data_IF_701544793418
#
_entry.id   IF_701544793418
#
_cell.length_a   1.000
_cell.length_b   1.000
_cell.length_c   1.000
_cell.angle_alpha   90.00
_cell.angle_beta   90.00
_cell.angle_gamma   90.00
#
_symmetry.space_group_name_H-M   'P 1'
#
loop_
_entity.id
_entity.type
_entity.pdbx_description
1 polymer ?
#
# COMPACT_ATOMS: atom_id res chain seq x y z
N UNK A 1 -8.70 -15.15 -14.13
CA UNK A 1 -9.57 -16.37 -14.48
C UNK A 1 -10.30 -16.09 -15.57
N UNK A 2 -11.54 -15.04 -15.64
CA UNK A 2 -12.30 -14.97 -16.77
C UNK A 2 -11.21 -14.35 -18.37
N UNK A 3 -10.53 -13.69 -18.18
CA UNK A 3 -9.28 -13.48 -19.42
C UNK A 3 -9.53 -14.79 -20.42
N UNK A 4 -8.88 -15.97 -19.37
CA UNK A 4 -8.62 -17.08 -19.84
C UNK A 4 -10.01 -18.16 -20.01
N UNK A 5 -10.29 -17.80 -19.46
CA UNK A 5 -12.41 -18.46 -20.04
C UNK A 5 -12.66 -17.94 -21.10
N UNK A 6 -12.67 -16.69 -21.34
CA UNK A 6 -13.54 -16.00 -22.56
C UNK A 6 -12.65 -16.18 -23.79
N UNK A 7 -10.98 -15.98 -23.74
CA UNK A 7 -10.30 -15.49 -25.05
C UNK A 7 -10.36 -17.10 -25.90
N UNK A 8 -10.36 -18.33 -25.04
CA UNK A 8 -10.79 -19.52 -25.57
C UNK A 8 -12.13 -19.69 -26.46
N UNK A 9 -12.74 -18.77 -26.87
CA UNK A 9 -14.26 -18.82 -27.06
C UNK A 9 -14.63 -17.23 -27.83
N UNK A 10 -13.64 -16.78 -28.47
CA UNK A 10 -13.72 -15.08 -28.90
C UNK A 10 -14.65 -15.94 -30.90
N UNK A 11 -13.78 -16.85 -30.82
CA UNK A 11 -14.14 -17.69 -32.36
C UNK A 11 -15.19 -18.24 -32.50
N UNK A 12 -15.74 -18.57 -31.15
CA UNK A 12 -17.82 -18.97 -31.58
C UNK A 12 -18.29 -17.17 -31.25
N UNK A 13 -17.88 -16.90 -30.06
CA UNK A 13 -18.47 -15.27 -29.99
C UNK A 13 -17.62 -14.03 -30.03
N UNK A 14 -17.42 -13.53 -30.56
CA UNK A 14 -16.96 -12.19 -30.77
C UNK A 14 -16.72 -11.29 -29.89
N UNK A 15 -17.91 -10.92 -29.20
CA UNK A 15 -18.12 -10.07 -27.95
C UNK A 15 -17.23 -10.42 -27.05
N UNK A 16 -16.97 -11.93 -26.77
CA UNK A 16 -15.77 -12.29 -25.62
C UNK A 16 -14.83 -11.63 -25.38
N UNK A 17 -14.18 -10.92 -26.82
CA UNK A 17 -13.00 -10.07 -26.89
C UNK A 17 -12.75 -8.86 -26.26
N UNK A 18 -13.97 -8.48 -25.51
CA UNK A 18 -14.10 -7.36 -24.96
C UNK A 18 -12.58 -7.86 -23.51
N UNK A 19 -13.08 -8.87 -22.99
CA UNK A 19 -12.21 -9.63 -21.84
C UNK A 19 -10.77 -9.76 -22.37
N UNK A 20 -10.55 -9.36 -23.45
CA UNK A 20 -8.84 -8.71 -23.85
C UNK A 20 -7.89 -7.61 -23.76
N UNK A 21 -9.36 -6.25 -23.30
CA UNK A 21 -8.77 -5.38 -23.07
C UNK A 21 -8.45 -4.95 -21.71
N UNK A 22 -7.35 -4.59 -21.43
CA UNK A 22 -6.91 -4.06 -19.96
C UNK A 22 -8.02 -3.30 -19.25
N UNK A 23 -8.18 -1.85 -20.22
CA UNK A 23 -9.37 -1.23 -19.68
C UNK A 23 -10.18 -1.84 -19.13
N UNK A 24 -10.99 -2.45 -19.84
CA UNK A 24 -12.45 -3.24 -19.35
C UNK A 24 -12.29 -4.09 -18.71
N UNK A 25 -10.96 -4.82 -18.45
CA UNK A 25 -10.80 -5.89 -16.90
C UNK A 25 -10.48 -4.75 -15.47
N UNK A 26 -10.13 -4.28 -15.95
CA UNK A 26 -9.35 -2.92 -15.03
C UNK A 26 -11.02 -2.19 -14.75
N UNK A 27 -11.80 -1.80 -15.05
CA UNK A 27 -12.72 -1.52 -14.58
C UNK A 27 -13.97 -2.32 -14.01
N UNK A 28 -14.02 -3.71 -14.83
CA UNK A 28 -14.48 -5.11 -14.25
C UNK A 28 -13.82 -5.19 -12.58
N UNK A 29 -12.56 -5.13 -12.57
CA UNK A 29 -12.07 -5.85 -11.36
C UNK A 29 -12.04 -4.62 -9.96
N UNK A 30 -12.17 -3.35 -10.63
CA UNK A 30 -12.43 -2.04 -9.62
C UNK A 30 -13.99 -2.25 -9.34
N UNK A 31 -14.94 -2.30 -10.06
CA UNK A 31 -15.77 -2.94 -9.45
C UNK A 31 -16.62 -4.18 -8.46
N UNK A 32 -16.03 -4.68 -8.86
CA UNK A 32 -15.60 -6.69 -8.59
C UNK A 32 -14.89 -6.32 -6.85
N UNK A 33 -14.32 -5.71 -6.94
CA UNK A 33 -13.47 -5.44 -5.52
C UNK A 33 -14.38 -4.78 -4.73
N UNK A 34 -15.19 -3.45 -5.54
CA UNK A 34 -15.77 -2.28 -4.17
C UNK A 34 -17.15 -3.61 -4.26
N UNK A 35 -18.01 -4.43 -4.49
CA UNK A 35 -18.62 -5.06 -4.50
C UNK A 35 -18.81 -6.02 -3.54
N UNK A 36 -16.99 -6.91 -3.52
CA UNK A 36 -16.64 -7.37 -2.44
C UNK A 36 -16.67 -7.48 -1.03
N UNK A 37 -15.80 -6.15 -1.12
CA UNK A 37 -15.42 -5.32 -0.38
C UNK A 37 -17.16 -4.75 0.65
N UNK A 38 -18.00 -4.42 0.35
CA UNK A 38 -18.96 -4.40 0.63
C UNK A 38 -19.62 -5.22 1.10
N UNK A 39 -19.90 -6.43 0.34
CA UNK A 39 -20.70 -7.82 0.69
C UNK A 39 -19.84 -8.22 2.01
N UNK A 40 -18.82 -8.73 1.92
CA UNK A 40 -18.41 -9.35 2.95
C UNK A 40 -17.99 -8.64 3.89
N UNK A 41 -17.96 -7.20 4.03
CA UNK A 41 -17.67 -6.38 5.08
C UNK A 41 -18.45 -6.74 6.32
N UNK A 42 -19.66 -6.47 6.27
CA UNK A 42 -20.42 -6.76 7.35
C UNK A 42 -20.46 -8.04 8.00
N UNK A 43 -20.21 -9.19 7.10
CA UNK A 43 -19.95 -10.93 7.94
C UNK A 43 -18.78 -10.48 8.88
N UNK A 44 -17.49 -9.77 8.13
CA UNK A 44 -15.84 -9.53 8.68
C UNK A 44 -16.38 -9.05 10.24
N UNK A 45 -17.08 -7.76 9.98
CA UNK A 45 -17.16 -7.49 10.89
C UNK A 45 -18.17 -8.37 12.55
N UNK A 46 -18.98 -8.65 11.77
CA UNK A 46 -19.47 -9.28 12.61
C UNK A 46 -18.71 -10.76 13.62
N UNK A 47 -18.09 -11.23 12.65
CA UNK A 47 -17.52 -12.52 12.90
C UNK A 47 -16.05 -11.77 14.16
N UNK A 48 -15.45 -10.53 13.55
CA UNK A 48 -14.60 -10.15 14.86
C UNK A 48 -14.95 -9.64 15.68
N UNK A 49 -16.39 -8.97 16.12
CA UNK A 49 -16.75 -8.59 16.87
C UNK A 49 -16.92 -9.49 17.71
N UNK A 50 -17.86 -10.83 17.46
CA UNK A 50 -18.31 -11.88 18.19
C UNK A 50 -16.87 -12.35 19.02
N UNK A 51 -15.65 -12.65 18.42
CA UNK A 51 -14.51 -13.17 19.02
C UNK A 51 -13.56 -11.83 19.62
N UNK A 52 -14.11 -10.61 20.10
CA UNK A 52 -13.84 -9.69 20.86
C UNK A 52 -12.75 -9.14 20.56
N UNK A 53 -12.08 -8.68 19.11
CA UNK A 53 -11.08 -8.49 18.68
C UNK A 53 -11.59 -7.10 18.50
N UNK A 54 -11.14 -6.44 19.81
CA UNK A 54 -11.10 -4.93 19.94
C UNK A 54 -9.90 -4.58 20.68
N UNK A 55 -9.12 -3.54 20.21
CA UNK A 55 -8.19 -2.64 20.16
C UNK A 55 -8.50 -1.96 21.38
N UNK A 56 -7.15 -2.46 22.13
CA UNK A 56 -7.20 -1.74 23.50
C UNK A 56 -6.73 -0.47 23.34
N UNK A 57 -7.18 0.92 23.71
CA UNK A 57 -6.59 1.84 23.74
C UNK A 57 -5.38 2.20 24.57
N UNK A 58 -4.07 2.79 24.54
CA UNK A 58 -3.38 3.11 25.27
C UNK A 58 -3.26 4.42 26.18
N UNK A 59 -3.52 4.36 27.51
CA UNK A 59 -3.51 5.23 28.53
C UNK A 59 -3.33 6.90 28.02
N UNK A 60 -1.86 6.92 27.02
CA UNK A 60 -1.07 7.98 26.55
C UNK A 60 -1.95 8.88 25.73
N UNK A 61 -3.06 7.81 24.85
CA UNK A 61 -3.77 8.40 23.55
C UNK A 61 -4.83 10.15 23.96
N UNK A 62 -4.90 10.55 23.40
CA UNK A 62 -5.91 12.03 23.47
C UNK A 62 -7.35 11.04 23.43
N UNK A 63 -8.07 11.35 25.02
CA UNK A 63 -9.82 11.28 25.34
C UNK A 63 -10.45 11.24 23.74
N UNK A 64 -10.62 11.70 22.93
CA UNK A 64 -11.07 11.65 21.79
C UNK A 64 -10.92 9.93 20.66
N UNK A 65 -9.87 9.19 21.46
CA UNK A 65 -9.20 7.59 21.43
C UNK A 65 -10.56 6.94 22.01
N UNK A 66 -10.66 7.15 23.91
CA UNK A 66 -11.48 6.53 24.19
C UNK A 66 -12.85 6.44 24.36
N UNK A 67 -13.48 7.10 22.81
CA UNK A 67 -14.70 6.88 22.39
C UNK A 67 -14.97 5.88 21.12
N UNK A 68 -13.91 5.36 20.97
CA UNK A 68 -13.48 4.25 19.72
C UNK A 68 -13.02 2.73 20.80
N UNK A 69 -13.22 3.11 22.19
CA UNK A 69 -13.23 1.61 22.64
C UNK A 69 -14.52 0.61 22.29
N UNK A 70 -14.04 -0.51 22.00
CA UNK A 70 -15.36 -1.36 21.21
C UNK A 70 -15.36 -1.70 20.42
N UNK A 71 -14.80 -0.82 18.92
CA UNK A 71 -14.28 -0.95 17.61
C UNK A 71 -13.53 -2.18 17.50
N UNK A 72 -13.62 -3.03 16.52
CA UNK A 72 -12.97 -4.65 16.15
C UNK A 72 -11.75 -3.87 15.21
N UNK A 73 -10.67 -4.15 15.63
CA UNK A 73 -9.91 -4.40 14.52
C UNK A 73 -9.20 -5.58 13.59
N UNK A 74 -8.49 -5.87 12.74
CA UNK A 74 -7.99 -6.69 11.55
C UNK A 74 -9.23 -6.37 10.13
N UNK A 75 -9.49 -5.36 10.09
CA UNK A 75 -10.19 -4.54 8.69
C UNK A 75 -9.63 -4.95 7.55
N UNK A 76 -7.82 -5.12 7.50
CA UNK A 76 -7.24 -5.67 6.66
C UNK A 76 -8.21 -7.02 5.98
N UNK A 77 -8.81 -7.79 6.66
CA UNK A 77 -8.83 -9.25 5.84
C UNK A 77 -10.20 -8.71 4.68
N UNK A 78 -11.13 -7.70 5.04
CA UNK A 78 -11.85 -7.28 4.22
C UNK A 78 -11.06 -6.67 2.94
N UNK A 79 -9.74 -5.95 3.05
CA UNK A 79 -8.86 -5.51 1.90
C UNK A 79 -8.57 -6.76 1.05
N UNK A 80 -8.23 -7.54 2.05
CA UNK A 80 -7.05 -8.89 1.56
C UNK A 80 -8.47 -9.85 0.75
N UNK A 81 -9.64 -10.04 1.29
CA UNK A 81 -10.57 -10.74 0.39
C UNK A 81 -11.10 -10.00 -0.97
N UNK A 82 -11.27 -8.35 -0.62
CA UNK A 82 -11.66 -7.95 -1.95
C UNK A 82 -10.63 -7.65 -2.95
N UNK A 83 -9.67 -8.00 -2.81
CA UNK A 83 -8.28 -7.29 -3.24
C UNK A 83 -7.87 -8.84 -3.90
N UNK A 84 -7.76 -9.68 -3.33
CA UNK A 84 -7.21 -10.69 -4.14
C UNK A 84 -8.26 -11.51 -4.97
N UNK A 85 -10.07 -11.54 -4.48
CA UNK A 85 -10.75 -12.50 -4.78
C UNK A 85 -11.48 -11.66 -6.36
N UNK A 86 -10.76 -10.13 -5.98
CA UNK A 86 -11.10 -9.55 -8.00
C UNK A 86 -9.92 -9.46 -8.62
N UNK A 87 -8.76 -9.49 -7.86
CA UNK A 87 -7.62 -9.67 -9.20
C UNK A 87 -7.43 -10.60 -9.68
N UNK A 88 -7.92 -12.18 -8.86
CA UNK A 88 -7.85 -13.88 -9.12
C UNK A 88 -8.76 -13.93 -10.51
N UNK A 89 -9.84 -13.03 -10.00
CA UNK A 89 -11.15 -13.19 -11.01
C UNK A 89 -10.72 -12.37 -12.59
N UNK A 90 -10.09 -10.93 -12.65
CA UNK A 90 -10.02 -10.39 -13.99
C UNK A 90 -8.52 -10.40 -14.06
N UNK A 91 -7.27 -10.52 -13.73
CA UNK A 91 -6.14 -10.83 -13.78
C UNK A 91 -5.83 -11.33 -14.76
N UNK A 92 -4.75 -11.18 -15.69
CA UNK A 92 -4.24 -12.72 -16.29
C UNK A 92 -3.34 -13.57 -15.41
N UNK A 93 -3.34 -14.75 -15.30
CA UNK A 93 -2.96 -15.86 -13.93
C UNK A 93 -1.16 -15.67 -14.85
N UNK A 94 -1.03 -15.98 -16.27
CA UNK A 94 0.34 -16.67 -16.73
C UNK A 94 1.02 -15.23 -16.59
N UNK A 95 0.96 -14.37 -16.24
CA UNK A 95 1.66 -12.77 -15.88
C UNK A 95 2.55 -13.25 -14.73
N UNK A 96 3.93 -12.90 -14.21
CA UNK A 96 4.71 -13.35 -12.99
C UNK A 96 4.96 -12.02 -11.94
N UNK A 97 4.34 -11.01 -13.00
CA UNK A 97 4.12 -9.74 -11.62
C UNK A 97 3.07 -10.13 -11.41
N UNK A 98 1.95 -10.61 -11.59
CA UNK A 98 1.09 -10.75 -10.45
C UNK A 98 0.81 -11.53 -9.47
N UNK A 99 1.98 -12.70 -9.73
CA UNK A 99 2.59 -14.09 -8.63
C UNK A 99 2.96 -13.37 -7.67
N UNK A 100 4.00 -12.07 -8.14
CA UNK A 100 4.81 -11.37 -7.14
C UNK A 100 3.92 -10.55 -6.11
N UNK A 101 2.84 -9.75 -6.86
CA UNK A 101 2.03 -9.02 -6.27
C UNK A 101 1.06 -10.30 -5.31
N UNK A 102 0.59 -11.38 -5.41
CA UNK A 102 0.37 -12.17 -4.56
C UNK A 102 1.09 -12.60 -3.31
N UNK A 103 1.79 -12.72 -3.86
CA UNK A 103 3.18 -13.29 -2.42
C UNK A 103 3.31 -11.80 -1.72
N UNK A 104 3.54 -11.01 -1.98
CA UNK A 104 4.08 -9.99 -1.36
C UNK A 104 2.56 -9.70 -0.59
N UNK A 105 1.68 -9.61 -1.38
CA UNK A 105 0.20 -9.50 -0.02
C UNK A 105 0.22 -10.61 0.60
N UNK A 106 0.14 -11.65 0.30
CA UNK A 106 -0.38 -12.74 1.26
C UNK A 106 0.71 -13.17 2.27
N UNK A 107 1.89 -13.20 1.92
CA UNK A 107 3.01 -12.47 2.95
C UNK A 107 3.04 -11.83 4.39
N UNK A 108 3.10 -10.38 3.82
CA UNK A 108 2.72 -9.08 4.38
C UNK A 108 1.34 -9.29 5.18
N UNK A 109 0.45 -9.91 4.83
CA UNK A 109 -0.81 -9.89 5.03
C UNK A 109 -1.04 -11.51 6.26
N UNK A 110 0.05 -12.24 6.02
CA UNK A 110 0.20 -13.36 7.16
C UNK A 110 1.28 -12.41 8.39
N UNK A 111 2.10 -11.96 8.06
CA UNK A 111 2.36 -11.21 9.32
C UNK A 111 1.67 -10.53 9.69
N UNK A 112 1.09 -9.65 9.29
CA UNK A 112 -0.20 -8.55 9.88
C UNK A 112 -1.13 -9.46 10.53
N UNK A 113 -1.61 -10.35 10.42
CA UNK A 113 -2.42 -10.89 10.41
C UNK A 113 -2.31 -11.99 12.04
N UNK A 114 -0.89 -12.27 12.41
CA UNK A 114 -0.35 -13.11 12.97
C UNK A 114 -0.17 -11.82 14.28
N UNK A 115 0.72 -10.61 13.89
CA UNK A 115 0.83 -9.57 15.29
C UNK A 115 -0.83 -9.08 15.45
N UNK A 116 -1.78 -8.95 14.76
CA UNK A 116 -3.20 -8.36 15.44
C UNK A 116 -3.74 -9.62 16.03
N UNK A 117 -3.37 -10.64 15.46
CA UNK A 117 -4.31 -12.03 16.40
C UNK A 117 -3.19 -12.00 17.81
N UNK A 118 -1.71 -12.30 17.80
CA UNK A 118 -1.61 -12.10 19.36
C UNK A 118 -1.72 -11.20 20.18
N UNK A 119 -1.60 -9.67 19.67
CA UNK A 119 -2.59 -8.64 20.20
C UNK A 119 -3.94 -8.67 20.86
N UNK A 120 -4.77 -9.50 19.67
CA UNK A 120 -6.25 -9.49 20.41
C UNK A 120 -6.86 -10.50 21.28
N UNK A 121 -6.31 -11.94 20.72
CA UNK A 121 -6.37 -13.22 21.02
C UNK A 121 -6.11 -13.75 22.36
N UNK A 122 -4.88 -13.94 21.58
CA UNK A 122 -3.51 -14.40 22.75
C UNK A 122 -2.71 -13.25 23.99
N UNK A 123 -3.79 -11.89 23.92
CA UNK A 123 -3.95 -10.86 24.78
C UNK A 123 -2.51 -10.20 25.50
N UNK A 124 -1.49 -10.67 24.36
CA UNK A 124 -0.08 -10.24 24.43
C UNK A 124 0.27 -8.65 23.98
N UNK A 125 0.26 -8.08 24.83
CA UNK A 125 0.07 -6.53 25.24
C UNK A 125 1.44 -5.83 23.59
N UNK A 126 1.90 -7.41 23.30
CA UNK A 126 2.98 -6.55 22.69
C UNK A 126 3.08 -7.25 21.12
N UNK A 127 1.95 -8.02 20.95
CA UNK A 127 1.78 -8.43 19.37
C UNK A 127 3.23 -9.62 19.30
N UNK A 128 3.19 -9.65 17.92
CA UNK A 128 4.89 -10.27 17.63
C UNK A 128 5.88 -9.56 17.73
N UNK A 129 7.09 -9.92 18.17
CA UNK A 129 7.70 -8.96 18.58
C UNK A 129 8.75 -8.58 17.51
N UNK A 130 9.04 -7.11 16.87
CA UNK A 130 9.17 -6.29 16.46
C UNK A 130 10.14 -6.46 15.36
N UNK A 131 11.89 -8.01 15.76
CA UNK A 131 12.24 -8.38 15.16
C UNK A 131 11.90 -9.18 14.01
N UNK A 132 11.11 -9.97 14.76
CA UNK A 132 9.89 -10.87 13.62
C UNK A 132 9.08 -10.50 12.68
N UNK A 133 8.39 -9.66 13.17
CA UNK A 133 7.82 -8.22 12.12
C UNK A 133 8.56 -8.38 10.69
N UNK A 134 9.93 -7.31 11.04
CA UNK A 134 10.87 -7.25 10.67
C UNK A 134 11.26 -8.36 9.58
N UNK A 135 12.10 -9.42 9.84
CA UNK A 135 12.40 -10.94 9.23
C UNK A 135 11.33 -10.79 8.45
N UNK A 136 10.25 -10.82 8.59
CA UNK A 136 9.33 -11.46 7.61
C UNK A 136 9.32 -10.36 6.33
N UNK A 137 9.37 -9.22 6.84
CA UNK A 137 9.44 -7.73 5.55
C UNK A 137 10.55 -8.44 4.49
N UNK A 138 11.80 -8.44 5.34
CA UNK A 138 12.89 -8.93 4.92
C UNK A 138 13.50 -9.63 3.82
N UNK A 139 12.52 -10.76 4.61
CA UNK A 139 12.74 -12.50 3.75
C UNK A 139 11.98 -12.37 2.23
N UNK A 140 10.92 -11.77 2.49
CA UNK A 140 10.12 -11.78 1.01
C UNK A 140 10.98 -10.87 0.12
N UNK A 141 11.00 -9.58 0.79
CA UNK A 141 11.66 -8.48 -0.19
C UNK A 141 13.09 -9.40 -0.83
N UNK A 142 14.22 -9.97 0.54
CA UNK A 142 15.24 -10.71 -0.23
C UNK A 142 14.71 -11.93 -1.33
N UNK A 143 13.37 -12.42 -1.06
CA UNK A 143 12.74 -13.29 -2.43
C UNK A 143 12.79 -12.73 -3.89
N UNK A 144 11.73 -12.27 -3.25
CA UNK A 144 11.47 -11.43 -4.93
C UNK A 144 12.83 -10.56 -5.54
N UNK A 145 13.45 -9.97 -4.50
CA UNK A 145 14.80 -9.16 -5.10
C UNK A 145 15.87 -10.06 -6.18
N UNK A 146 15.92 -11.36 -5.23
CA UNK A 146 16.77 -12.26 -5.76
C UNK A 146 15.94 -12.77 -7.30
N UNK A 147 14.75 -13.31 -7.01
CA UNK A 147 13.98 -13.65 -7.92
C UNK A 147 14.29 -12.83 -9.39
N UNK A 148 14.08 -11.80 -9.12
CA UNK A 148 13.73 -10.55 -10.05
C UNK A 148 15.03 -9.99 -10.98
N UNK A 149 16.17 -10.27 -10.09
CA UNK A 149 17.71 -9.91 -10.19
C UNK A 149 17.71 -11.38 -11.27
N UNK A 150 17.75 -12.67 -10.79
CA UNK A 150 18.21 -13.39 -11.75
C UNK A 150 17.12 -14.07 -12.79
N UNK A 151 16.24 -13.00 -13.45
CA UNK A 151 15.00 -12.97 -14.17
C UNK A 151 15.63 -11.91 -15.18
N UNK A 152 15.33 -12.13 -16.92
CA UNK A 152 15.61 -12.11 -17.67
C UNK A 152 14.88 -10.07 -17.64
N UNK A 153 14.06 -10.02 -16.99
CA UNK A 153 13.23 -8.96 -16.50
C UNK A 153 14.49 -8.09 -15.60
N UNK A 154 15.27 -8.20 -15.16
CA UNK A 154 16.93 -7.54 -14.63
C UNK A 154 17.23 -6.45 -15.59
N UNK A 155 17.53 -6.52 -16.99
CA UNK A 155 17.64 -5.44 -17.87
C UNK A 155 17.11 -3.97 -17.91
N UNK A 156 15.51 -4.44 -17.33
CA UNK A 156 14.82 -3.93 -17.26
C UNK A 156 14.82 -2.73 -16.02
N UNK A 157 14.69 -3.83 -14.99
CA UNK A 157 14.01 -3.37 -13.80
C UNK A 157 15.37 -2.81 -12.73
N UNK A 158 17.12 -2.95 -12.84
CA UNK A 158 17.96 -2.75 -12.22
C UNK A 158 18.31 -1.50 -12.51
N UNK A 159 17.10 -0.38 -12.86
CA UNK A 159 17.44 1.17 -13.00
C UNK A 159 16.70 1.78 -11.98
N UNK A 160 16.85 2.75 -11.58
CA UNK A 160 15.86 4.10 -10.91
C UNK A 160 16.27 5.34 -12.16
N UNK A 161 15.18 5.66 -12.79
CA UNK A 161 14.89 6.80 -13.46
C UNK A 161 14.66 7.71 -12.77
N UNK A 162 15.40 9.15 -13.07
CA UNK A 162 15.48 10.16 -12.60
C UNK A 162 14.49 10.97 -13.36
N UNK A 163 13.55 11.55 -12.56
CA UNK A 163 12.70 12.51 -12.83
C UNK A 163 13.23 13.84 -12.69
N UNK A 164 13.15 14.67 -14.44
CA UNK A 164 13.69 15.99 -14.85
C UNK A 164 14.88 15.62 -15.21
N UNK A 165 15.88 14.48 -15.39
CA UNK A 165 17.05 14.40 -15.78
C UNK A 165 16.76 13.80 -16.97
N UNK A 166 16.75 14.03 -18.35
CA UNK A 166 16.32 13.33 -19.55
C UNK A 166 17.56 12.40 -19.79
N UNK A 167 16.93 11.30 -20.18
CA UNK A 167 17.46 9.77 -20.29
C UNK A 167 18.85 9.27 -19.45
N UNK A 168 18.32 10.11 -18.43
CA UNK A 168 19.28 9.65 -17.16
C UNK A 168 18.52 8.47 -16.00
N UNK A 169 19.60 7.08 -15.87
CA UNK A 169 19.00 6.53 -14.93
C UNK A 169 20.38 6.02 -14.00
N UNK A 170 20.17 5.88 -12.89
CA UNK A 170 20.97 4.77 -12.24
C UNK A 170 20.94 3.65 -12.33
N UNK A 171 22.17 3.20 -12.73
CA UNK A 171 22.26 1.34 -12.52
C UNK A 171 22.35 0.96 -11.40
N UNK A 172 21.85 0.05 -10.97
CA UNK A 172 21.76 -0.74 -9.23
C UNK A 172 22.74 -1.78 -9.33
N UNK A 173 23.02 -2.41 -10.51
CA UNK A 173 23.25 -4.12 -10.62
C UNK A 173 23.16 -4.91 -9.14
N UNK A 174 24.10 -5.11 -8.22
CA UNK A 174 23.91 -6.30 -6.97
C UNK A 174 23.56 -5.45 -5.84
N UNK A 175 23.09 -4.16 -6.25
CA UNK A 175 22.72 -2.93 -5.28
C UNK A 175 21.16 -3.34 -5.11
N UNK A 176 20.59 -4.11 -6.10
CA UNK A 176 19.25 -3.29 -6.73
C UNK A 176 18.26 -4.46 -5.65
N UNK A 177 19.21 -5.86 -5.15
CA UNK A 177 18.37 -6.68 -3.86
C UNK A 177 18.40 -5.45 -2.65
N UNK A 178 19.21 -5.25 -1.92
CA UNK A 178 19.46 -4.28 -0.97
C UNK A 178 18.51 -3.00 -1.17
N UNK A 179 18.32 -2.70 -2.35
CA UNK A 179 17.37 -1.19 -2.43
C UNK A 179 15.92 -1.58 -2.58
N UNK A 180 15.76 -3.12 -2.95
CA UNK A 180 13.77 -3.76 -2.85
C UNK A 180 13.65 -3.91 -1.55
N UNK A 181 14.85 -4.35 -0.68
CA UNK A 181 14.43 -4.76 0.96
C UNK A 181 14.71 -2.94 1.45
N UNK A 182 15.15 -2.29 1.24
CA UNK A 182 15.10 -0.70 1.82
C UNK A 182 13.63 -0.74 1.52
N UNK A 183 12.98 -0.43 0.25
CA UNK A 183 11.61 0.11 -0.11
C UNK A 183 10.28 -0.56 0.30
N UNK A 184 10.77 -2.23 0.24
CA UNK A 184 9.81 -2.75 0.30
C UNK A 184 9.08 -2.09 2.30
N UNK A 185 10.44 -2.52 3.00
CA UNK A 185 10.90 -2.78 4.56
C UNK A 185 9.89 -0.97 4.62
N UNK A 186 10.32 -0.06 4.04
CA UNK A 186 10.48 1.32 4.34
C UNK A 186 8.88 1.96 4.55
N UNK A 187 8.35 1.56 3.32
CA UNK A 187 7.08 1.87 2.54
C UNK A 187 6.42 0.91 3.78
N UNK A 188 6.33 -0.43 4.00
CA UNK A 188 5.70 -1.56 4.39
C UNK A 188 5.41 -0.78 5.93
N UNK A 189 6.58 0.03 6.38
CA UNK A 189 6.47 0.60 8.06
C UNK A 189 5.80 1.54 8.00
N UNK A 190 6.20 2.17 7.11
CA UNK A 190 5.81 3.92 6.85
C UNK A 190 4.04 3.87 6.42
N UNK A 191 3.37 3.03 6.09
CA UNK A 191 2.37 2.95 5.73
C UNK A 191 1.39 2.52 7.09
N UNK A 192 2.14 1.61 7.46
CA UNK A 192 1.70 1.02 9.26
C UNK A 192 1.48 1.99 10.19
N UNK A 193 2.82 2.92 10.21
CA UNK A 193 3.00 4.61 11.01
C UNK A 193 1.71 5.48 10.62
N UNK A 194 1.20 5.53 9.37
CA UNK A 194 0.51 6.21 8.70
C UNK A 194 -0.87 6.01 9.79
N UNK A 195 -1.27 4.35 9.81
CA UNK A 195 -2.47 4.17 9.98
C UNK A 195 -2.81 4.08 11.58
N UNK A 196 -2.96 5.54 12.09
CA UNK A 196 -3.33 6.04 12.79
C UNK A 196 -4.67 6.67 13.14
N UNK A 197 -5.47 7.15 12.58
CA UNK A 197 -6.81 7.99 11.91
C UNK A 197 -7.21 7.04 11.23
N UNK A 198 -9.01 7.70 11.22
CA UNK A 198 -10.14 6.70 10.33
C UNK A 198 -10.15 7.28 9.26
N UNK A 199 -9.50 6.34 8.09
CA UNK A 199 -9.96 6.88 7.13
C UNK A 199 -8.14 7.06 6.10
N UNK A 200 -7.39 7.52 7.40
CA UNK A 200 -5.97 8.64 6.94
C UNK A 200 -5.30 7.29 5.79
N UNK A 201 -4.83 6.12 6.10
CA UNK A 201 -4.02 5.28 5.18
C UNK A 201 -4.72 4.51 3.93
N UNK A 202 -5.57 4.54 3.91
CA UNK A 202 -6.54 4.27 3.02
C UNK A 202 -6.56 4.86 2.04
N UNK A 203 -6.97 6.41 2.20
CA UNK A 203 -7.21 6.64 1.26
C UNK A 203 -5.84 7.84 0.67
N UNK A 204 -4.99 7.73 1.47
CA UNK A 204 -3.68 7.75 0.86
C UNK A 204 -3.21 6.70 0.10
N UNK A 205 -2.94 5.62 0.00
CA UNK A 205 -2.76 4.37 -0.75
C UNK A 205 -3.47 4.20 -1.93
N UNK A 206 -5.16 4.23 -1.84
CA UNK A 206 -5.95 4.85 -2.91
C UNK A 206 -5.85 5.96 -3.63
N UNK A 207 -5.03 7.22 -3.35
CA UNK A 207 -4.76 8.14 -4.17
C UNK A 207 -3.30 7.39 -4.99
N UNK A 208 -2.40 6.61 -4.13
CA UNK A 208 -0.86 6.58 -4.32
C UNK A 208 -1.01 5.66 -5.37
N UNK A 209 -2.05 4.44 -5.34
CA UNK A 209 -1.97 3.31 -6.00
C UNK A 209 -2.52 3.88 -7.73
N UNK A 210 -3.47 4.87 -7.19
CA UNK A 210 -4.18 5.06 -8.58
C UNK A 210 -2.76 5.81 -9.54
N UNK A 211 -1.85 6.79 -8.81
CA UNK A 211 -1.02 7.05 -9.52
C UNK A 211 0.21 6.10 -10.35
N UNK A 212 0.20 5.05 -9.50
CA UNK A 212 0.90 3.96 -9.90
C UNK A 212 0.11 3.16 -11.47
N UNK A 213 -1.15 2.87 -11.19
CA UNK A 213 -1.74 2.24 -11.84
C UNK A 213 -1.83 2.98 -13.38
N UNK A 214 -1.73 4.59 -13.42
CA UNK A 214 -1.63 5.46 -14.64
C UNK A 214 0.16 5.05 -15.19
N UNK A 215 0.57 5.05 -14.21
CA UNK A 215 2.37 4.54 -14.51
C UNK A 215 2.42 3.26 -15.40
N UNK A 216 1.55 2.22 -14.55
CA UNK A 216 1.54 1.06 -15.70
C UNK A 216 0.95 0.80 -16.54
N UNK A 217 -0.48 1.62 -16.68
CA UNK A 217 -1.25 1.50 -17.69
C UNK A 217 -0.12 2.46 -19.16
N UNK A 218 0.78 3.44 -18.88
CA UNK A 218 1.48 4.06 -19.68
C UNK A 218 2.34 3.23 -20.34
N UNK A 219 3.27 2.65 -19.25
CA UNK A 219 4.63 1.72 -19.53
C UNK A 219 4.62 0.40 -19.97
N UNK A 220 2.80 -0.19 -19.65
CA UNK A 220 2.42 -1.19 -20.44
C UNK A 220 2.26 -1.25 -21.45
N UNK A 221 1.67 0.06 -22.23
CA UNK A 221 1.40 -0.33 -24.08
C UNK A 221 2.75 0.58 -24.61
N UNK A 222 3.24 0.29 -25.84
CA UNK A 222 4.70 0.34 -26.40
C UNK A 222 4.30 1.63 -27.04
N UNK A 223 3.08 2.19 -27.74
CA UNK A 223 2.75 3.44 -28.10
C UNK A 223 2.85 4.40 -27.07
N UNK A 224 2.48 4.19 -26.12
CA UNK A 224 2.32 5.67 -25.03
C UNK A 224 3.60 5.73 -23.89
N UNK A 225 4.25 4.35 -23.99
CA UNK A 225 5.89 4.52 -23.71
C UNK A 225 6.73 5.19 -24.30
N UNK A 226 6.45 4.87 -25.97
CA UNK A 226 7.33 5.41 -26.64
C UNK A 226 6.95 7.24 -27.07
N UNK A 227 5.61 7.40 -27.05
CA UNK A 227 5.36 8.91 -26.90
C UNK A 227 5.65 9.96 -26.24
N UNK A 228 5.75 8.73 -24.35
CA UNK A 228 6.08 9.58 -23.51
C UNK A 228 7.39 9.61 -23.30
N UNK A 229 8.34 8.99 -24.20
CA UNK A 229 9.45 8.82 -23.35
C UNK A 229 10.15 7.98 -22.12
N UNK A 230 8.59 7.10 -22.15
CA UNK A 230 8.96 5.99 -20.56
C UNK A 230 9.42 4.86 -21.16
N UNK A 231 10.56 4.10 -20.14
CA UNK A 231 10.82 2.81 -20.92
C UNK A 231 9.61 1.64 -20.91
N UNK A 232 9.51 1.14 -21.82
CA UNK A 232 8.69 0.29 -22.05
C UNK A 232 8.76 -0.90 -21.09
N UNK A 233 7.74 -1.52 -20.43
CA UNK A 233 7.57 -2.89 -19.48
C UNK A 233 6.45 -3.95 -20.23
N UNK A 234 7.10 -4.68 -21.05
CA UNK A 234 6.08 -5.41 -21.43
C UNK A 234 5.05 -5.89 -20.17
N UNK A 235 5.27 -6.61 -19.15
CA UNK A 235 4.36 -7.42 -18.42
C UNK A 235 3.76 -6.04 -17.42
N UNK A 236 4.19 -5.08 -17.62
CA UNK A 236 3.66 -3.57 -16.53
C UNK A 236 2.05 -3.58 -17.19
N UNK A 237 1.47 -3.21 -17.84
CA UNK A 237 0.09 -3.49 -18.51
C UNK A 237 -1.39 -4.24 -17.47
N UNK A 238 -0.43 -5.37 -17.50
CA UNK A 238 -1.41 -6.28 -16.24
C UNK A 238 -1.52 -5.80 -14.77
N UNK A 239 -0.52 -4.86 -14.58
CA UNK A 239 -0.36 -4.73 -13.19
C UNK A 239 -1.74 -3.47 -12.96
N UNK A 240 -1.35 -2.77 -13.76
CA UNK A 240 -3.26 -2.00 -14.15
C UNK A 240 -4.39 -2.74 -13.61
N UNK A 241 -4.55 -4.00 -13.79
CA UNK A 241 -5.99 -4.31 -13.15
C UNK A 241 -5.77 -5.11 -11.88
N UNK A 242 -4.36 -5.38 -11.47
CA UNK A 242 -4.29 -5.72 -10.50
C UNK A 242 -4.71 -4.36 -9.35
N UNK A 243 -3.92 -3.20 -9.78
CA UNK A 243 -4.34 -1.52 -9.22
C UNK A 243 -5.44 -1.30 -9.01
N UNK A 244 -6.18 -1.80 -10.03
CA UNK A 244 -7.86 -1.08 -10.24
C UNK A 244 -8.75 -2.37 -8.87
N UNK A 245 -8.29 -3.28 -8.42
CA UNK A 245 -8.71 -4.08 -7.66
C UNK A 245 -8.26 -3.57 -6.32
N UNK A 246 -7.27 -3.03 -6.05
CA UNK A 246 -6.76 -2.53 -4.91
C UNK A 246 -7.42 -1.24 -4.67
N UNK A 247 -7.47 -0.70 -5.61
CA UNK A 247 -8.04 1.28 -5.53
C UNK A 247 -9.74 0.26 -5.23
N UNK A 248 -10.44 0.05 -5.76
CA UNK A 248 -11.58 -0.51 -5.51
C UNK A 248 -12.19 -1.17 -3.81
N UNK A 249 -10.89 -2.02 -3.99
CA UNK A 249 -11.22 -2.65 -2.38
C UNK A 249 -10.96 -1.33 -1.28
N UNK A 250 -9.92 -0.85 -1.77
CA UNK A 250 -9.74 0.66 -0.77
C UNK A 250 -10.79 1.13 -0.61
N UNK A 251 -11.39 1.74 -1.48
CA UNK A 251 -12.70 2.49 -1.68
C UNK A 251 -14.10 2.08 -0.96
N UNK A 252 -13.89 0.78 -0.85
CA UNK A 252 -15.25 -0.06 -0.56
C UNK A 252 -14.56 -0.38 1.01
N UNK A 253 -13.68 -0.81 1.49
CA UNK A 253 -13.48 -0.64 2.85
C UNK A 253 -13.26 0.86 3.33
N UNK A 254 -12.75 1.73 2.61
CA UNK A 254 -13.25 3.40 3.36
C UNK A 254 -14.66 3.81 3.98
N UNK A 255 -15.51 2.71 3.19
CA UNK A 255 -17.10 2.76 3.85
C UNK A 255 -17.68 2.12 5.03
N UNK A 256 -16.41 1.51 5.66
CA UNK A 256 -16.26 1.24 6.60
C UNK A 256 -15.50 1.53 8.02
N UNK A 257 -14.31 2.06 7.26
CA UNK A 257 -13.52 3.04 8.21
C UNK A 257 -13.61 4.62 8.01
N UNK A 258 -14.88 5.22 7.78
CA UNK A 258 -14.56 6.63 7.28
C UNK A 258 -15.44 6.72 8.93
N UNK A 259 -14.58 8.40 9.03
CA UNK A 259 -15.07 8.45 10.97
C UNK A 259 -16.95 8.76 10.60
N UNK A 260 -17.07 8.27 11.47
CA UNK A 260 -17.17 7.14 12.81
C UNK A 260 -16.67 5.51 12.33
N UNK A 261 -15.54 5.41 12.52
CA UNK A 261 -15.07 3.50 12.17
C UNK A 261 -15.61 2.81 12.64
N UNK A 262 -16.07 1.78 11.93
CA UNK A 262 -16.78 0.77 12.18
C UNK A 262 -16.02 -0.76 12.55
N UNK A 263 -14.90 -0.47 12.31
CA UNK A 263 -14.09 -1.50 12.08
C UNK A 263 -12.55 -0.54 11.69
N UNK A 264 -11.52 -1.14 11.94
CA UNK A 264 -10.05 -0.16 12.52
C UNK A 264 -9.30 -1.72 11.27
N UNK A 265 -7.98 -0.97 10.41
CA UNK A 265 -7.43 -1.72 9.32
C UNK A 265 -6.20 -2.57 10.20
N UNK A 266 -5.61 -2.38 10.80
CA UNK A 266 -5.06 -3.57 11.59
C UNK A 266 -3.05 -3.23 11.10
N UNK A 267 -2.75 -4.33 11.71
CA UNK A 267 -1.29 -4.06 10.71
C UNK A 267 -1.78 -5.79 9.70
N UNK A 268 -2.98 -6.15 9.45
CA UNK A 268 -3.40 -7.48 8.57
C UNK A 268 -3.48 -5.97 7.42
N UNK A 269 -4.08 -5.21 7.49
CA UNK A 269 -4.10 -4.43 6.28
C UNK A 269 -3.13 -3.69 5.88
N UNK A 270 -2.73 -3.10 6.76
CA UNK A 270 -1.25 -1.55 6.54
C UNK A 270 -0.24 -1.80 6.13
N UNK A 271 0.67 -3.23 6.63
CA UNK A 271 1.66 -3.69 6.18
C UNK A 271 1.58 -4.58 4.93
N UNK A 272 0.77 -5.26 4.17
CA UNK A 272 0.23 -5.64 2.81
C UNK A 272 0.41 -4.37 2.16
N UNK A 273 -0.55 -3.50 2.61
CA UNK A 273 -0.39 -2.35 1.33
C UNK A 273 0.64 -1.69 1.04
N UNK A 274 1.55 -1.31 2.19
CA UNK A 274 2.68 -1.11 1.90
C UNK A 274 4.15 -1.39 1.12
N UNK A 275 3.59 -2.58 1.46
CA UNK A 275 4.12 -3.76 0.40
C UNK A 275 4.04 -4.00 -0.69
N UNK A 276 2.60 -4.04 -1.33
CA UNK A 276 1.90 -3.79 -2.41
C UNK A 276 2.26 -2.28 -2.96
N UNK A 277 2.33 -0.85 -2.62
CA UNK A 277 2.77 -0.10 -2.91
C UNK A 277 4.17 -0.31 -3.57
N UNK A 278 5.02 -0.82 -2.55
CA UNK A 278 6.39 -0.76 -2.80
C UNK A 278 6.97 -1.39 -3.94
N UNK A 279 6.24 -2.67 -3.71
CA UNK A 279 6.53 -3.87 -5.11
C UNK A 279 6.13 -3.28 -6.42
N UNK A 280 4.83 -2.42 -6.39
CA UNK A 280 4.31 -2.17 -7.76
C UNK A 280 5.45 -1.02 -8.24
N UNK A 281 5.78 0.26 -7.21
CA UNK A 281 7.05 1.25 -7.68
C UNK A 281 8.37 0.43 -8.24
N UNK A 282 8.72 -0.97 -7.60
CA UNK A 282 9.80 -1.63 -8.54
C UNK A 282 9.33 -1.85 -9.51
N UNK A 283 8.10 -2.90 -9.50
CA UNK A 283 8.22 -3.40 -11.01
C UNK A 283 8.06 -2.71 -12.36
N UNK A 284 7.60 -1.41 -11.91
CA UNK A 284 7.51 -0.24 -12.81
C UNK A 284 8.59 0.76 -12.98
N UNK A 285 9.73 0.60 -11.54
CA UNK A 285 10.71 1.40 -12.06
C UNK A 285 10.16 2.85 -11.68
N UNK A 286 9.45 3.00 -10.76
CA UNK A 286 8.61 4.30 -10.35
C UNK A 286 9.44 4.53 -8.60
N UNK A 287 10.39 4.02 -8.60
CA UNK A 287 10.82 4.39 -7.25
C UNK A 287 10.68 5.84 -6.24
N UNK A 288 11.24 6.48 -7.28
CA UNK A 288 11.00 8.34 -6.95
C UNK A 288 9.53 8.72 -7.08
N UNK A 289 8.96 7.97 -8.12
CA UNK A 289 7.46 8.35 -8.21
C UNK A 289 6.75 8.47 -6.75
N UNK A 290 7.11 7.13 -6.51
CA UNK A 290 6.53 6.37 -5.30
C UNK A 290 7.06 7.76 -3.96
N UNK A 291 8.30 7.99 -4.12
CA UNK A 291 8.49 8.75 -2.71
C UNK A 291 8.01 9.83 -3.04
N UNK A 292 8.02 10.62 -4.45
CA UNK A 292 7.23 12.04 -4.42
C UNK A 292 5.00 11.95 -4.30
N UNK A 293 4.52 11.07 -4.68
CA UNK A 293 3.40 10.92 -3.96
C UNK A 293 3.50 10.51 -2.81
N UNK A 294 4.29 9.48 -2.72
CA UNK A 294 3.81 8.87 -1.13
C UNK A 294 4.83 9.56 0.04
N UNK A 295 5.01 10.99 0.08
CA UNK A 295 5.84 11.73 0.68
C UNK A 295 5.03 11.73 2.04
N UNK A 296 3.75 12.18 1.99
CA UNK A 296 3.35 11.86 3.14
C UNK A 296 3.50 10.50 4.09
N UNK A 297 3.30 9.50 3.76
CA UNK A 297 4.48 8.45 4.42
C UNK A 297 5.56 8.13 4.61
N UNK A 298 6.34 9.14 4.12
CA UNK A 298 7.75 9.59 4.63
C UNK A 298 7.50 10.50 5.47
N UNK A 299 6.95 11.56 5.41
CA UNK A 299 7.10 12.57 6.49
C UNK A 299 5.99 11.95 7.87
N UNK A 300 5.78 11.02 7.43
CA UNK A 300 4.71 10.36 8.95
C UNK A 300 6.34 9.46 9.54
N UNK A 301 6.61 8.77 8.99
CA UNK A 301 7.55 8.06 9.54
C UNK A 301 9.22 8.74 9.66
N UNK A 302 9.82 10.07 9.43
CA UNK A 302 10.13 10.78 9.76
C UNK A 302 10.19 11.42 10.84
N UNK A 303 8.68 11.95 11.43
CA UNK A 303 8.44 12.92 12.34
C UNK A 303 8.74 11.87 13.37
N UNK A 304 8.30 10.47 13.39
CA UNK A 304 8.56 9.36 14.91
C UNK A 304 10.39 9.27 14.97
N UNK A 305 11.16 8.98 13.73
CA UNK A 305 12.54 8.81 13.71
C UNK A 305 12.89 10.23 14.47
N UNK A 306 12.95 11.27 14.06
CA UNK A 306 12.97 12.40 14.39
C UNK A 306 12.93 12.89 16.15
N UNK A 307 11.72 12.38 16.09
CA UNK A 307 11.09 12.47 17.40
C UNK A 307 11.74 11.89 18.68
N UNK A 308 12.06 10.56 18.47
CA UNK A 308 13.09 9.35 18.98
C UNK A 308 14.52 9.48 19.34
N UNK A 309 15.10 9.51 18.17
CA UNK A 309 16.16 9.98 17.85
C UNK A 309 16.28 11.46 19.08
N UNK A 310 15.91 12.35 18.82
CA UNK A 310 15.91 14.17 19.32
C UNK A 310 15.71 13.68 20.74
N UNK A 311 14.98 13.17 21.61
CA UNK A 311 14.24 12.71 22.77
C UNK A 311 15.61 11.51 23.46
N UNK A 312 16.32 11.07 22.84
CA UNK A 312 16.95 10.02 23.63
C UNK A 312 18.07 10.52 23.19
N UNK A 313 18.86 11.55 22.23
CA UNK A 313 19.68 12.20 22.82
C UNK A 313 19.57 13.25 23.50
N UNK A 314 18.36 14.09 24.22
CA UNK A 314 18.77 14.81 24.61
C UNK A 314 18.60 14.34 26.42
N UNK A 315 17.71 13.39 26.35
CA UNK A 315 17.93 12.41 27.15
C UNK A 315 19.13 12.48 28.16
N UNK A 316 20.14 11.46 27.21
CA UNK A 316 21.51 11.58 27.30
C UNK A 316 22.13 12.73 27.64
N UNK A 317 22.21 13.82 27.05
CA UNK A 317 22.57 14.97 27.25
C UNK A 317 22.44 15.91 28.38
N UNK A 318 21.07 15.92 28.80
CA UNK A 318 20.34 17.07 29.52
C UNK A 318 20.07 16.35 30.85
N UNK A 319 19.94 15.01 30.56
CA UNK A 319 18.98 14.29 31.78
C UNK A 319 17.85 14.57 31.97
N UNK A 320 17.40 15.27 30.91
CA UNK A 320 15.42 15.25 30.45
C UNK A 320 15.12 15.12 28.90
N UNK A 321 14.66 14.53 28.61
CA UNK A 321 14.05 13.99 27.30
C UNK A 321 13.34 15.40 26.99
N UNK A 322 13.38 15.96 25.80
CA UNK A 322 13.12 16.79 24.92
C UNK A 322 12.25 16.50 23.85
N UNK A 323 11.08 16.21 23.77
CA UNK A 323 10.18 16.15 22.45
C UNK A 323 10.22 17.28 21.51
N UNK A 324 10.40 17.36 19.67
CA UNK A 324 10.06 18.18 18.83
C UNK A 324 9.09 18.52 18.58
N UNK A 325 8.17 17.02 18.21
CA UNK A 325 6.46 17.33 18.26
C UNK A 325 5.50 17.29 19.69
N UNK A 326 4.80 17.58 19.31
CA UNK A 326 3.79 17.58 20.62
C UNK A 326 3.68 15.85 21.30
N UNK A 327 3.87 15.09 19.80
CA UNK A 327 3.42 14.02 19.22
C UNK A 327 4.06 13.40 18.35
N UNK A 328 4.50 12.49 18.67
CA UNK A 328 4.88 11.48 16.71
C UNK A 328 3.84 10.53 16.59
N UNK A 329 3.33 9.96 15.36
CA UNK A 329 3.26 10.52 13.87
C UNK A 329 2.87 12.49 14.08
N UNK A 330 2.99 12.51 12.52
CA UNK A 330 2.53 13.72 12.43
C UNK A 330 0.84 13.98 12.91
N UNK A 331 -0.26 12.91 11.96
CA UNK A 331 -1.43 13.02 12.43
C UNK A 331 -1.89 13.79 14.41
N UNK A 332 -1.07 12.86 14.64
CA UNK A 332 -1.05 13.00 16.40
C UNK A 332 -0.60 14.55 16.79
N UNK A 333 0.21 15.10 16.03
CA UNK A 333 0.64 16.55 16.05
C UNK A 333 -0.25 17.45 16.52
N UNK A 334 -0.97 17.18 14.99
CA UNK A 334 -2.63 18.29 14.63
C UNK A 334 -3.62 17.37 15.21
N UNK A 335 -3.86 16.49 16.17
CA UNK A 335 -4.50 16.19 17.03
C UNK A 335 -4.12 16.96 18.37
N UNK A 336 -3.19 16.96 18.73
CA UNK A 336 -3.00 17.54 19.90
C UNK A 336 -2.93 19.06 19.84
N UNK A 337 -2.79 19.46 18.43
CA UNK A 337 -3.13 21.11 18.32
C UNK A 337 -5.11 21.66 18.20
N UNK A 338 -5.79 20.40 18.71
CA UNK A 338 -6.98 20.66 18.77
C UNK A 338 -7.80 20.42 17.38
N UNK A 339 -6.73 20.15 15.88
CA UNK A 339 -7.42 19.61 15.12
C UNK A 339 -8.40 18.75 14.53
N UNK A 340 -9.73 18.76 14.37
CA UNK A 340 -10.77 17.77 13.89
C UNK A 340 -9.72 16.19 13.07
N UNK A 341 -10.06 15.17 13.48
CA UNK A 341 -9.89 14.31 12.85
C UNK A 341 -9.72 14.07 10.83
N UNK A 342 -11.00 14.42 10.79
CA UNK A 342 -11.69 14.04 9.88
C UNK A 342 -11.11 15.48 8.73
N UNK A 343 -11.03 16.91 9.63
CA UNK A 343 -10.09 17.70 8.89
C UNK A 343 -8.02 17.47 8.52
N UNK A 344 -7.85 16.40 9.52
CA UNK A 344 -6.85 16.13 9.52
C UNK A 344 -6.35 15.00 8.16
N UNK A 345 -7.37 14.09 8.15
CA UNK A 345 -7.45 13.33 6.74
C UNK A 345 -7.68 14.17 5.49
N UNK A 346 -8.66 14.61 5.49
CA UNK A 346 -9.44 14.65 4.05
C UNK A 346 -8.21 16.29 3.76
N UNK A 347 -7.04 16.64 4.58
CA UNK A 347 -5.76 17.58 4.23
C UNK A 347 -4.83 16.97 3.89
N UNK A 348 -4.59 16.00 4.49
CA UNK A 348 -3.23 15.14 4.07
C UNK A 348 -3.81 14.26 2.32
N UNK A 349 -5.11 13.65 2.12
CA UNK A 349 -5.41 13.96 1.25
C UNK A 349 -5.37 14.95 0.14
N UNK A 350 -5.89 16.14 0.59
CA UNK A 350 -5.44 17.18 -0.23
C UNK A 350 -3.83 16.99 -0.59
N UNK A 351 -2.89 16.92 0.05
CA UNK A 351 -1.85 17.06 -0.16
C UNK A 351 -1.17 15.70 -1.17
N UNK A 352 -1.57 14.67 -1.16
CA UNK A 352 -1.36 13.67 -1.54
C UNK A 352 -1.75 13.80 -2.87
N UNK A 353 -3.17 14.65 -3.25
CA UNK A 353 -3.56 14.52 -4.61
C UNK A 353 -2.54 16.07 -5.17
N UNK A 354 -1.80 16.71 -4.47
CA UNK A 354 -1.78 17.48 -5.13
C UNK A 354 0.23 17.11 -5.43
N UNK A 355 0.74 16.21 -4.73
CA UNK A 355 2.31 15.29 -5.12
C UNK A 355 1.83 14.52 -5.82
N UNK A 356 0.73 13.79 -5.83
CA UNK A 356 0.06 12.87 -7.65
C UNK A 356 0.17 14.12 -8.31
N UNK A 357 -0.22 15.23 -8.93
CA UNK A 357 0.15 16.30 -9.76
C UNK A 357 1.40 16.73 -10.36
N UNK A 358 1.72 16.82 -9.02
CA UNK A 358 3.50 17.19 -9.66
C UNK A 358 4.14 15.64 -9.64
N UNK A 359 3.83 14.33 -9.22
CA UNK A 359 4.33 13.21 -9.80
C UNK A 359 4.20 13.24 -11.42
N UNK A 360 2.84 13.57 -11.80
CA UNK A 360 2.50 12.64 -13.40
C UNK A 360 3.20 14.50 -14.14
N UNK A 361 3.32 15.30 -13.71
CA UNK A 361 3.67 16.19 -14.19
C UNK A 361 4.68 16.28 -14.70
N UNK A 362 5.95 15.53 -14.37
CA UNK A 362 7.35 14.93 -14.65
C UNK A 362 7.31 14.28 -15.40
N UNK A 363 6.04 13.56 -16.08
CA UNK A 363 6.12 12.05 -17.24
C UNK A 363 6.86 12.51 -18.41
N UNK A 364 6.91 13.68 -18.51
CA UNK A 364 7.67 14.11 -20.41
C UNK A 364 8.86 14.54 -19.97
N UNK A 365 9.54 15.15 -18.37
CA UNK A 365 10.32 15.65 -18.18
C UNK A 365 11.71 14.62 -18.04
N UNK A 366 11.33 13.70 -18.29
CA UNK A 366 12.26 12.23 -18.25
C UNK A 366 13.04 11.73 -19.43
#
# INVERSE_FOLDING_TARGET
MLYHLFSQYIDIFNPFRVFTYVTFRSAGAFITALIFSYLFGPAIIRILKNHLAVETIDEDMPDRHHAKQGTPTMGGLIILTGLLGSSLLWSRLDNSYIWMMYLTTLWLGIFGFVDDYLKNFAKSKKGLIPKYKLMGQISVSIMIGMFLYYSNDIEYLSFIDLPFLKDTAIYLGIAFIPVVVFIVVGTSNAVNLTNGLDGLAEGICAIVAFGLGIMSYLKGNINYADYLNLGFIPKAGELTVFIAALVGTLIGFLWYNCRPAEIFMGDTGSLPLGGILAMLSILLREQIFLAIVGFVFIAEAMSVIIQVRYFKFTKKRFGIGRRVFKMAPLHHHYEMKGFAESKIVVRFWIVTILLLVIGLSTIKLR
#
